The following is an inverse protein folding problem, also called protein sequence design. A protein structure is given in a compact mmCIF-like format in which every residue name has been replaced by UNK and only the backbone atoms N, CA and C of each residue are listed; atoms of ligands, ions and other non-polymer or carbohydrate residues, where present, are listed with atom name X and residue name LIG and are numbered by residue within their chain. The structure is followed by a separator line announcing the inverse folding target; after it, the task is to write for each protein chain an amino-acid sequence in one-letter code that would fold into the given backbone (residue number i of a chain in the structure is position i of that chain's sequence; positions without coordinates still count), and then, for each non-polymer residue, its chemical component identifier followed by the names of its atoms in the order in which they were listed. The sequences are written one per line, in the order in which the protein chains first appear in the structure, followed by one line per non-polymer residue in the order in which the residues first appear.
data_IF_344881303832
#
_entry.id   IF_344881303832
#
_cell.length_a   1.000
_cell.length_b   1.000
_cell.length_c   1.000
_cell.angle_alpha   90.00
_cell.angle_beta   90.00
_cell.angle_gamma   90.00
#
_symmetry.space_group_name_H-M   'P 1'
#
loop_
_entity.id
_entity.type
_entity.pdbx_description
1 polymer ?
#
# COMPACT_ATOMS: atom_id res chain seq x y z
N UNK A 1 -8.68 -5.85 5.12
CA UNK A 1 -7.65 -6.34 6.88
C UNK A 1 -7.19 -7.27 6.04
N UNK A 2 -5.84 -6.99 7.16
CA UNK A 2 -4.65 -7.98 6.68
C UNK A 2 -4.33 -8.77 8.09
N UNK A 3 -4.10 -10.20 8.07
CA UNK A 3 -3.41 -10.60 9.17
C UNK A 3 -1.65 -10.78 8.89
N UNK A 4 -0.88 -10.48 9.50
CA UNK A 4 0.34 -9.96 9.09
C UNK A 4 1.38 -11.27 9.79
N UNK A 5 0.82 -11.78 10.68
CA UNK A 5 1.42 -12.87 11.68
C UNK A 5 1.11 -13.79 10.70
N UNK A 6 -0.06 -14.18 10.00
CA UNK A 6 -0.42 -15.26 9.20
C UNK A 6 0.97 -15.72 8.08
N UNK A 7 1.11 -14.96 8.09
CA UNK A 7 1.96 -14.61 6.53
C UNK A 7 3.33 -14.91 7.42
N UNK A 8 3.97 -14.68 8.08
CA UNK A 8 5.15 -14.65 9.14
C UNK A 8 4.95 -14.25 10.32
N UNK A 9 5.38 -15.13 11.08
CA UNK A 9 4.94 -15.11 12.57
C UNK A 9 5.73 -13.81 13.35
N UNK A 10 6.95 -13.60 12.91
CA UNK A 10 7.58 -12.38 13.58
C UNK A 10 7.22 -11.10 13.63
N UNK A 11 5.86 -10.68 13.00
CA UNK A 11 4.90 -9.72 12.89
C UNK A 11 4.30 -9.73 14.25
N UNK A 12 4.02 -10.66 14.56
CA UNK A 12 3.25 -10.35 16.25
C UNK A 12 4.22 -11.46 17.64
N UNK A 13 4.45 -11.05 18.62
CA UNK A 13 4.61 -11.97 19.66
C UNK A 13 4.39 -12.65 19.85
N UNK A 14 4.37 -14.18 20.27
CA UNK A 14 4.18 -15.64 20.78
C UNK A 14 2.60 -15.39 20.96
N UNK A 15 1.33 -15.90 20.40
CA UNK A 15 0.52 -16.03 21.54
C UNK A 15 -0.68 -14.53 21.51
N UNK A 16 0.02 -13.95 20.32
CA UNK A 16 -0.50 -12.61 19.42
C UNK A 16 -0.79 -12.18 17.98
N UNK A 17 -1.99 -11.66 17.37
CA UNK A 17 -2.09 -11.55 16.28
C UNK A 17 -2.02 -10.25 16.02
N UNK A 18 -1.61 -9.99 14.55
CA UNK A 18 -1.03 -8.39 14.20
C UNK A 18 -2.65 -8.17 13.28
N UNK A 19 -3.20 -7.45 13.62
CA UNK A 19 -4.14 -7.06 12.41
C UNK A 19 -4.12 -5.37 12.00
N UNK A 20 -4.05 -5.40 10.50
CA UNK A 20 -3.98 -4.48 10.08
C UNK A 20 -4.84 -3.96 8.70
N UNK A 21 -5.24 -2.69 9.13
CA UNK A 21 -6.34 -2.31 8.22
C UNK A 21 -5.91 -0.95 7.07
N UNK A 22 -6.57 -1.24 6.30
CA UNK A 22 -6.15 -0.38 5.34
C UNK A 22 -7.50 0.39 4.51
N UNK A 23 -7.60 1.77 4.57
CA UNK A 23 -8.44 2.46 4.24
C UNK A 23 -8.43 4.05 2.64
N UNK A 24 -9.42 3.94 1.79
CA UNK A 24 -8.38 4.77 1.24
C UNK A 24 -9.41 6.16 1.19
N UNK A 25 -8.97 7.06 0.61
CA UNK A 25 -9.39 8.52 0.65
C UNK A 25 -9.06 9.00 2.09
N UNK A 26 -9.59 10.22 1.47
CA UNK A 26 -9.63 11.09 3.52
C UNK A 26 -11.18 10.78 3.98
N UNK A 27 -11.22 10.77 4.91
CA UNK A 27 -12.51 10.48 5.67
C UNK A 27 -12.61 11.77 6.62
N UNK A 28 -11.61 12.97 6.29
CA UNK A 28 -11.65 13.95 7.49
C UNK A 28 -12.11 13.53 9.41
N UNK A 29 -12.08 12.58 9.64
CA UNK A 29 -11.46 11.92 10.99
C UNK A 29 -10.49 11.84 11.49
N UNK A 30 -10.77 12.52 12.90
CA UNK A 30 -9.59 11.96 13.46
C UNK A 30 -8.85 11.06 14.17
N UNK A 31 -7.65 10.44 13.88
CA UNK A 31 -7.03 9.50 14.25
C UNK A 31 -8.02 8.46 15.29
N UNK A 32 -8.63 8.96 15.94
CA UNK A 32 -8.83 8.37 17.13
C UNK A 32 -10.73 8.30 16.62
N UNK A 33 -11.22 8.80 16.46
CA UNK A 33 -12.47 8.95 15.63
C UNK A 33 -12.49 7.47 14.21
N UNK A 34 -11.10 7.56 13.79
CA UNK A 34 -11.26 6.95 12.78
C UNK A 34 -10.92 5.52 13.22
N UNK A 35 -10.08 5.39 14.03
CA UNK A 35 -9.65 3.48 14.89
C UNK A 35 -10.96 3.53 15.72
N UNK A 36 -11.83 4.31 16.28
CA UNK A 36 -13.11 3.74 16.89
C UNK A 36 -14.29 3.12 15.72
N UNK A 37 -14.35 3.88 14.70
CA UNK A 37 -15.32 3.68 13.54
C UNK A 37 -14.60 2.07 12.66
N UNK A 38 -13.43 2.23 12.80
CA UNK A 38 -12.54 0.88 12.40
C UNK A 38 -13.19 0.02 13.51
N UNK A 39 -12.78 0.18 14.56
CA UNK A 39 -12.94 -0.83 15.30
C UNK A 39 -14.67 -1.22 15.46
N UNK A 40 -15.36 -0.63 15.62
CA UNK A 40 -16.78 -1.24 14.96
C UNK A 40 -17.21 -2.38 13.90
N UNK A 41 -16.88 -1.87 12.54
CA UNK A 41 -16.61 -2.55 11.84
C UNK A 41 -15.82 -3.72 12.02
N UNK A 42 -14.79 -3.75 12.57
CA UNK A 42 -13.85 -5.17 12.79
C UNK A 42 -15.09 -6.19 13.64
N UNK A 43 -15.31 -5.52 14.93
CA UNK A 43 -16.39 -6.29 15.31
C UNK A 43 -17.80 -6.89 14.74
N UNK A 44 -17.83 -6.25 14.28
CA UNK A 44 -19.13 -6.80 13.09
C UNK A 44 -18.99 -7.99 11.91
N UNK A 45 -17.75 -7.79 11.42
CA UNK A 45 -17.08 -8.59 10.82
C UNK A 45 -16.58 -9.92 11.47
N UNK A 46 -15.98 -9.79 12.42
CA UNK A 46 -15.13 -10.97 13.20
C UNK A 46 -15.47 -11.03 14.62
N UNK A 47 -16.29 -10.57 15.16
CA UNK A 47 -17.46 -10.63 16.45
C UNK A 47 -17.13 -10.53 17.43
N UNK A 48 -17.50 -10.78 18.72
CA UNK A 48 -17.47 -10.37 19.97
C UNK A 48 -15.97 -10.55 20.27
N UNK A 49 -15.04 -11.24 19.85
CA UNK A 49 -13.55 -11.54 20.15
C UNK A 49 -13.18 -10.37 20.03
N UNK A 50 -13.03 -9.68 18.68
CA UNK A 50 -12.69 -8.34 18.25
C UNK A 50 -12.83 -7.16 19.02
N UNK A 51 -13.53 -7.28 20.18
CA UNK A 51 -13.93 -5.81 21.32
C UNK A 51 -12.86 -5.89 21.95
N UNK A 52 -11.72 -6.95 22.37
CA UNK A 52 -10.62 -6.81 23.00
C UNK A 52 -9.26 -6.64 22.19
N UNK A 53 -9.60 -6.69 20.71
CA UNK A 53 -8.98 -5.87 19.95
C UNK A 53 -8.08 -4.31 20.29
N UNK A 54 -6.72 -4.19 20.55
CA UNK A 54 -6.35 -2.66 21.14
C UNK A 54 -5.76 -2.02 19.80
N UNK A 55 -6.26 -0.99 19.62
CA UNK A 55 -5.55 -0.15 18.42
C UNK A 55 -4.36 0.00 18.43
N UNK A 56 -3.46 0.20 18.03
CA UNK A 56 -1.51 0.41 18.39
C UNK A 56 -1.56 1.91 17.74
N UNK A 57 -1.65 1.84 16.09
CA UNK A 57 -1.53 3.15 15.69
C UNK A 57 -1.93 3.15 14.31
N UNK A 58 -2.29 4.33 13.82
CA UNK A 58 -2.72 4.74 12.67
C UNK A 58 -1.51 5.51 11.75
N UNK A 59 -1.61 5.36 10.51
CA UNK A 59 -0.80 6.15 9.67
C UNK A 59 -1.63 7.51 8.85
N UNK A 60 -1.32 8.08 8.39
CA UNK A 60 -2.19 8.52 7.78
C UNK A 60 -1.23 9.02 6.23
N UNK A 61 -1.27 8.53 5.38
CA UNK A 61 -0.27 8.61 3.74
C UNK A 61 -0.63 9.32 2.62
N UNK A 62 -0.11 10.78 2.94
CA UNK A 62 -1.25 11.81 2.13
C UNK A 62 -0.68 10.76 0.24
N UNK A 63 0.14 10.71 0.23
CA UNK A 63 0.62 9.69 -1.23
C UNK A 63 1.05 8.26 -1.31
N UNK A 64 0.06 7.98 -1.17
CA UNK A 64 0.41 6.05 -0.62
C UNK A 64 0.74 5.50 -1.98
N UNK A 65 -0.06 6.01 -3.16
CA UNK A 65 0.33 5.22 -4.23
C UNK A 65 -0.22 6.61 -5.52
N UNK A 66 0.93 6.03 -6.98
CA UNK A 66 0.52 7.09 -8.22
C UNK A 66 -1.10 7.40 -8.23
N UNK A 67 -1.59 8.13 -8.86
CA UNK A 67 -2.87 8.17 -9.50
C UNK A 67 -2.54 7.41 -10.83
N UNK A 68 -3.77 6.88 -10.85
CA UNK A 68 -4.11 5.56 -11.93
C UNK A 68 -5.62 6.08 -12.48
N UNK A 69 -5.84 6.75 -13.51
CA UNK A 69 -6.80 7.13 -13.86
C UNK A 69 -7.99 6.29 -15.15
N UNK A 70 -8.60 5.94 -15.30
CA UNK A 70 -8.92 5.36 -16.62
C UNK A 70 -8.64 5.84 -17.47
N UNK A 71 -8.26 5.20 -18.97
CA UNK A 71 -7.91 5.67 -19.89
C UNK A 71 -6.54 6.23 -19.92
N UNK A 72 -5.55 6.01 -18.98
CA UNK A 72 -4.41 5.99 -19.37
C UNK A 72 -3.26 5.27 -19.87
N UNK A 73 -2.10 5.35 -20.51
CA UNK A 73 -1.44 4.43 -20.66
C UNK A 73 -0.92 3.22 -20.14
N UNK A 74 -0.98 2.06 -20.16
CA UNK A 74 -0.29 1.46 -19.03
C UNK A 74 0.70 1.66 -19.02
N UNK A 75 1.93 1.80 -20.05
CA UNK A 75 3.53 1.86 -19.38
C UNK A 75 3.56 3.21 -20.13
N UNK A 76 3.84 4.12 -19.35
CA UNK A 76 4.87 5.64 -19.43
C UNK A 76 5.68 5.85 -20.78
N UNK A 77 6.14 6.30 -21.06
CA UNK A 77 7.77 6.73 -21.90
C UNK A 77 8.96 6.43 -20.83
N UNK A 78 9.77 5.29 -20.57
CA UNK A 78 10.90 5.57 -19.57
C UNK A 78 11.89 6.51 -19.97
N UNK A 79 12.16 6.82 -21.58
CA UNK A 79 13.81 7.28 -21.62
C UNK A 79 12.89 9.15 -21.44
N UNK A 80 13.22 9.58 -21.40
CA UNK A 80 12.37 11.72 -21.73
C UNK A 80 13.52 12.20 -22.18
N UNK A 81 14.88 11.66 -22.17
CA UNK A 81 15.71 13.26 -23.57
C UNK A 81 16.93 11.59 -23.20
N UNK A 82 18.32 12.14 -24.17
CA UNK A 82 19.24 11.32 -24.03
C UNK A 82 20.02 11.86 -22.68
N UNK A 83 20.51 10.23 -22.48
CA UNK A 83 21.04 10.10 -20.87
C UNK A 83 20.04 10.25 -19.58
N UNK A 84 18.68 10.49 -19.70
CA UNK A 84 17.63 10.83 -18.90
C UNK A 84 16.92 9.94 -18.94
N UNK A 85 16.16 8.93 -17.97
CA UNK A 85 15.53 8.18 -17.81
C UNK A 85 14.75 8.16 -16.53
N UNK A 86 13.43 7.35 -16.81
CA UNK A 86 12.65 7.36 -15.54
C UNK A 86 12.12 6.56 -15.16
N UNK A 87 12.10 5.75 -14.11
CA UNK A 87 11.22 4.23 -13.53
C UNK A 87 10.48 4.33 -12.24
N UNK A 88 9.73 2.76 -12.04
CA UNK A 88 8.66 3.56 -10.84
C UNK A 88 7.12 2.96 -11.33
N UNK A 89 6.88 2.66 -10.34
CA UNK A 89 5.20 2.18 -10.56
C UNK A 89 4.59 2.99 -10.99
N UNK A 90 4.76 4.13 -11.06
CA UNK A 90 3.90 5.56 -11.44
C UNK A 90 4.12 5.83 -13.21
N UNK A 91 5.18 5.18 -13.53
CA UNK A 91 5.72 4.63 -14.95
C UNK A 91 4.92 3.86 -15.73
N UNK A 92 3.53 2.89 -15.24
CA UNK A 92 3.21 1.85 -15.79
C UNK A 92 1.77 1.91 -14.92
N UNK A 93 1.77 0.74 -13.80
CA UNK A 93 0.63 0.85 -13.03
C UNK A 93 1.07 0.45 -11.24
N UNK A 94 0.27 1.56 -10.30
CA UNK A 94 0.21 0.92 -8.88
C UNK A 94 0.49 -0.10 -8.50
N UNK A 95 2.21 -0.96 -8.82
CA UNK A 95 2.48 -2.15 -8.32
C UNK A 95 3.76 -2.16 -7.70
N UNK A 96 4.11 -2.96 -6.83
CA UNK A 96 5.83 -3.00 -6.66
C UNK A 96 6.63 -3.56 -7.96
N UNK A 97 5.53 -4.57 -8.88
CA UNK A 97 5.89 -5.44 -10.01
C UNK A 97 6.16 -4.48 -11.32
N UNK A 98 5.19 -3.92 -11.23
CA UNK A 98 5.47 -2.51 -12.15
C UNK A 98 6.70 -1.65 -11.81
N UNK A 99 7.34 -0.98 -10.15
CA UNK A 99 8.41 -0.74 -10.34
C UNK A 99 9.51 -1.56 -10.34
N UNK A 100 9.74 -2.31 -10.09
CA UNK A 100 10.86 -3.85 -10.73
C UNK A 100 10.86 -3.76 -11.97
N UNK A 101 9.71 -3.83 -12.59
CA UNK A 101 9.80 -3.97 -14.42
C UNK A 101 10.25 -2.75 -14.84
N UNK A 102 9.61 -1.47 -14.55
CA UNK A 102 10.30 -0.37 -15.33
C UNK A 102 11.57 -0.11 -14.67
N UNK A 103 11.95 -0.67 -13.55
CA UNK A 103 13.59 -0.21 -13.14
C UNK A 103 14.70 -1.41 -13.97
N UNK A 104 13.98 -2.26 -14.24
CA UNK A 104 15.01 -3.43 -14.95
C UNK A 104 15.12 -3.07 -16.64
N UNK A 105 14.15 -2.29 -17.25
CA UNK A 105 14.01 -1.54 -18.32
C UNK A 105 14.72 -0.75 -18.98
N UNK A 106 14.61 0.20 -17.74
CA UNK A 106 16.03 1.25 -17.77
C UNK A 106 16.85 1.08 -17.76
N UNK A 107 17.49 -0.01 -17.03
CA UNK A 107 18.43 -0.28 -16.57
C UNK A 107 19.10 -1.24 -17.67
N UNK A 108 18.75 -2.16 -18.51
CA UNK A 108 18.70 -2.79 -19.78
C UNK A 108 18.77 -1.85 -20.79
N UNK A 109 18.06 -0.60 -20.79
CA UNK A 109 18.16 0.61 -22.18
C UNK A 109 19.78 1.15 -21.79
N UNK A 110 19.77 1.81 -20.50
CA UNK A 110 21.36 2.25 -20.46
C UNK A 110 22.60 0.98 -20.77
N UNK A 111 22.69 -0.02 -20.33
CA UNK A 111 23.37 -0.83 -20.74
C UNK A 111 23.33 -1.18 -22.53
N UNK A 112 22.45 -1.11 -22.96
CA UNK A 112 22.67 -1.24 -24.62
C UNK A 112 22.62 0.00 -25.30
N UNK A 113 22.97 0.81 -24.85
CA UNK A 113 23.44 2.29 -25.03
C UNK A 113 22.30 3.54 -25.97
#
# INVERSE_FOLDING_TARGET
VSFPADVAPAYAPAGQALVSVSTHGDTGLSEAALAGRLHEELIAWFGPSARQWRHLRSYRIAHALPAYPAGQPVQQPLRLAEGLYRCGDWAAYPSLNAALATGRQVAEAIIAG
#
